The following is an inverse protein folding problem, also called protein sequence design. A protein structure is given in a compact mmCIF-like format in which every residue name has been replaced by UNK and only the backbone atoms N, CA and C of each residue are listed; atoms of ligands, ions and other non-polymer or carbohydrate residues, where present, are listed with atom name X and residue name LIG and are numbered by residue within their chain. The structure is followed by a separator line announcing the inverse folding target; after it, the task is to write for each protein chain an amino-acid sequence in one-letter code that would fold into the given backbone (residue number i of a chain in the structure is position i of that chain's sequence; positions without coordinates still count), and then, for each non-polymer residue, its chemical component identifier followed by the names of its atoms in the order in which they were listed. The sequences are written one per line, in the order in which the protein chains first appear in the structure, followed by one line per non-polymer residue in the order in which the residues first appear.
data_IF_997150219928
#
_entry.id   IF_997150219928
#
_cell.length_a   1.000
_cell.length_b   1.000
_cell.length_c   1.000
_cell.angle_alpha   90.00
_cell.angle_beta   90.00
_cell.angle_gamma   90.00
#
_symmetry.space_group_name_H-M   'P 1'
#
loop_
_entity.id
_entity.type
_entity.pdbx_description
1 polymer ?
#
# COMPACT_ATOMS: atom_id res chain seq x y z
N UNK A 1 -26.28 23.97 5.60
CA UNK A 1 -24.99 24.34 5.58
C UNK A 1 -24.46 22.68 5.29
N UNK A 2 -23.70 23.26 3.77
CA UNK A 2 -22.50 22.18 2.89
C UNK A 2 -21.34 22.43 3.85
N UNK A 3 -21.33 21.38 4.32
CA UNK A 3 -19.93 21.35 5.11
C UNK A 3 -19.01 21.32 4.69
N UNK A 4 -17.71 22.25 4.75
CA UNK A 4 -16.36 22.32 3.72
C UNK A 4 -15.75 20.96 4.48
N UNK A 5 -15.10 20.81 3.22
CA UNK A 5 -14.53 19.10 3.27
C UNK A 5 -13.05 19.74 2.91
N UNK A 6 -12.30 19.73 3.47
CA UNK A 6 -10.39 19.66 3.58
C UNK A 6 -9.46 18.53 3.72
N UNK A 7 -8.74 18.75 3.01
CA UNK A 7 -7.48 17.71 3.02
C UNK A 7 -6.25 18.04 3.83
N UNK A 8 -6.35 17.76 5.08
CA UNK A 8 -5.35 17.99 6.78
C UNK A 8 -4.28 16.99 7.00
N UNK A 9 -4.40 16.00 5.47
CA UNK A 9 -3.21 15.35 5.21
C UNK A 9 -2.99 14.28 4.10
N UNK A 10 -1.94 14.02 4.15
CA UNK A 10 -1.76 12.84 2.54
C UNK A 10 -0.79 11.90 2.93
N UNK A 11 -0.78 10.58 2.28
CA UNK A 11 -0.07 9.62 2.37
C UNK A 11 0.27 8.80 1.32
N UNK A 12 1.30 8.30 1.25
CA UNK A 12 1.72 7.73 -0.43
C UNK A 12 2.59 6.76 -0.29
N UNK A 13 2.58 5.47 -0.97
CA UNK A 13 3.51 4.50 -1.23
C UNK A 13 3.00 4.13 -2.38
N UNK A 14 4.15 4.43 -3.38
CA UNK A 14 4.10 3.99 -5.06
C UNK A 14 5.58 3.40 -5.38
N UNK A 15 5.83 3.21 -6.72
CA UNK A 15 6.94 2.97 -7.15
C UNK A 15 8.09 3.69 -7.09
N UNK A 16 7.80 5.04 -6.95
CA UNK A 16 8.93 6.56 -7.08
C UNK A 16 9.31 6.61 -5.56
N UNK A 17 8.84 6.14 -4.58
CA UNK A 17 8.75 6.41 -3.37
C UNK A 17 7.73 5.80 -2.28
N UNK A 18 8.11 6.16 -0.82
CA UNK A 18 7.61 4.95 0.42
C UNK A 18 6.92 6.58 1.19
N UNK A 19 6.74 7.74 0.99
CA UNK A 19 6.16 8.81 1.63
C UNK A 19 5.80 9.51 0.65
N UNK A 20 5.47 10.81 1.15
CA UNK A 20 5.18 12.27 0.41
C UNK A 20 6.20 13.22 0.07
N UNK A 21 7.17 12.93 0.88
CA UNK A 21 8.49 13.75 0.72
C UNK A 21 9.18 12.87 -0.71
N UNK A 22 9.53 12.21 -0.33
CA UNK A 22 10.16 11.36 -1.44
C UNK A 22 9.58 10.82 -2.92
N UNK A 23 8.19 10.91 -2.76
CA UNK A 23 7.54 11.07 -3.96
C UNK A 23 7.61 12.16 -4.56
N UNK A 24 7.31 13.46 -3.82
CA UNK A 24 7.45 14.68 -4.66
C UNK A 24 8.94 14.89 -5.07
N UNK A 25 10.15 14.64 -4.24
CA UNK A 25 11.43 15.20 -4.93
C UNK A 25 11.66 13.87 -6.24
N UNK A 26 10.87 12.76 -6.40
CA UNK A 26 10.94 11.67 -7.47
C UNK A 26 10.29 12.44 -8.58
N UNK A 27 9.08 13.29 -8.38
CA UNK A 27 8.48 13.46 -9.82
C UNK A 27 8.96 15.23 -9.71
N UNK A 28 9.45 16.12 -9.01
CA UNK A 28 10.33 16.76 -9.36
C UNK A 28 11.80 17.12 -10.46
N UNK A 29 12.21 15.81 -10.31
CA UNK A 29 13.54 15.32 -10.75
C UNK A 29 13.36 14.09 -11.50
N UNK A 30 12.25 14.11 -12.19
CA UNK A 30 11.24 13.12 -13.41
C UNK A 30 12.46 11.45 -13.25
N UNK A 31 12.43 11.40 -12.21
CA UNK A 31 12.69 10.01 -11.44
C UNK A 31 11.85 8.72 -12.22
N UNK A 32 12.26 7.80 -12.54
CA UNK A 32 11.17 6.52 -12.98
C UNK A 32 11.18 5.70 -12.08
N UNK A 33 10.02 5.29 -11.93
CA UNK A 33 9.48 4.13 -10.96
C UNK A 33 9.52 3.10 -11.90
N UNK A 34 9.42 3.04 -13.33
CA UNK A 34 9.35 1.62 -14.12
C UNK A 34 10.69 1.05 -13.92
N UNK A 35 10.52 -0.38 -13.63
CA UNK A 35 12.21 -1.20 -13.87
C UNK A 35 11.35 -2.62 -14.02
N UNK A 36 12.74 -3.78 -13.96
CA UNK A 36 12.39 -4.98 -13.74
C UNK A 36 11.93 -5.69 -12.41
N UNK A 37 10.62 -6.53 -12.91
CA UNK A 37 9.68 -7.29 -11.66
C UNK A 37 10.70 -7.12 -10.57
N UNK A 38 10.93 -7.29 -9.02
CA UNK A 38 10.77 -7.73 -8.10
C UNK A 38 11.08 -8.60 -6.64
N UNK A 39 9.44 -8.02 -6.34
CA UNK A 39 9.16 -8.42 -5.33
C UNK A 39 7.86 -9.52 -5.31
N UNK A 40 7.00 -8.99 -6.67
CA UNK A 40 6.08 -9.70 -7.20
C UNK A 40 6.39 -11.21 -7.97
N UNK A 41 5.65 -12.34 -7.67
CA UNK A 41 5.75 -13.61 -8.22
C UNK A 41 5.03 -13.39 -9.83
N UNK A 42 5.26 -13.32 -10.78
CA UNK A 42 4.27 -13.86 -12.08
C UNK A 42 5.33 -14.36 -13.12
N UNK A 43 4.54 -15.02 -14.50
CA UNK A 43 5.40 -15.62 -15.10
C UNK A 43 5.72 -15.09 -16.53
N UNK A 44 5.25 -13.63 -16.12
CA UNK A 44 6.17 -12.71 -17.26
C UNK A 44 7.28 -11.64 -16.72
N UNK A 45 8.15 -12.20 -16.25
CA UNK A 45 9.24 -11.49 -15.74
C UNK A 45 10.02 -10.47 -16.73
N UNK A 46 9.83 -10.56 -18.09
CA UNK A 46 10.66 -10.12 -18.85
C UNK A 46 9.99 -8.33 -18.82
N UNK A 47 8.74 -8.11 -18.56
CA UNK A 47 7.96 -6.48 -19.07
C UNK A 47 8.13 -6.19 -17.55
N UNK A 48 8.54 -4.50 -17.92
CA UNK A 48 8.93 -3.56 -16.59
C UNK A 48 7.68 -3.42 -16.09
N UNK A 49 8.01 -3.10 -15.13
CA UNK A 49 6.74 -2.82 -14.22
C UNK A 49 7.21 -1.52 -12.94
N UNK A 50 5.92 -0.73 -12.80
CA UNK A 50 6.15 0.06 -11.76
C UNK A 50 5.85 -0.22 -10.21
N UNK A 51 6.60 -1.05 -9.57
CA UNK A 51 6.51 -1.88 -8.34
C UNK A 51 7.00 -1.16 -7.49
N UNK A 52 6.60 -0.93 -6.31
CA UNK A 52 6.36 -0.72 -4.91
C UNK A 52 7.96 -1.27 -4.64
N UNK A 53 9.49 -0.49 -3.74
CA UNK A 53 10.61 -0.47 -3.33
C UNK A 53 10.12 -1.67 -2.51
N UNK A 54 9.42 -1.89 -1.54
CA UNK A 54 9.04 -2.60 -0.52
C UNK A 54 8.64 -4.29 -0.40
N UNK A 55 9.57 -4.96 0.30
CA UNK A 55 8.98 -6.44 0.42
C UNK A 55 7.93 -6.19 1.79
N UNK A 56 6.86 -7.99 1.65
CA UNK A 56 5.97 -7.56 2.50
C UNK A 56 6.64 -7.76 3.84
N UNK A 57 7.75 -8.39 4.62
CA UNK A 57 8.25 -8.19 5.46
C UNK A 57 9.16 -6.80 5.79
N UNK A 58 9.16 -6.06 4.75
CA UNK A 58 10.16 -4.69 5.04
C UNK A 58 8.42 -3.28 5.19
N UNK A 59 7.47 -4.01 5.00
CA UNK A 59 6.26 -3.37 5.55
C UNK A 59 5.68 -3.72 6.96
N UNK A 60 5.62 -5.20 6.92
CA UNK A 60 5.41 -5.64 8.17
C UNK A 60 5.95 -5.11 9.81
N UNK A 61 7.65 -4.52 9.34
CA UNK A 61 8.09 -4.15 9.98
C UNK A 61 8.18 -2.75 10.69
N UNK A 62 7.84 -2.03 9.40
CA UNK A 62 7.51 -0.69 9.13
C UNK A 62 6.25 -0.20 10.14
N UNK A 63 5.32 -1.37 9.83
CA UNK A 63 4.29 -1.53 10.95
C UNK A 63 3.94 -1.50 12.20
N UNK A 64 5.15 -2.26 12.72
CA UNK A 64 4.94 -3.23 14.03
C UNK A 64 4.42 -3.69 14.77
N UNK A 65 3.59 -4.65 13.24
CA UNK A 65 2.82 -5.37 13.61
C UNK A 65 3.34 -6.77 13.78
N UNK A 66 2.49 -7.66 14.57
CA UNK A 66 3.37 -9.22 14.16
C UNK A 66 3.32 -9.66 13.28
N UNK A 67 4.38 -10.83 12.57
CA UNK A 67 4.28 -11.15 11.39
C UNK A 67 3.05 -12.33 11.07
N UNK A 68 2.48 -12.31 12.19
CA UNK A 68 1.64 -13.98 12.41
C UNK A 68 0.34 -13.54 11.49
N UNK A 69 -0.27 -12.09 11.29
CA UNK A 69 -1.59 -11.72 10.82
C UNK A 69 -1.08 -11.99 9.32
N UNK A 70 -1.89 -12.71 8.41
CA UNK A 70 -2.02 -12.15 7.14
C UNK A 70 -2.34 -11.28 6.78
N UNK A 71 -1.57 -10.62 5.79
CA UNK A 71 -2.12 -9.04 5.14
C UNK A 71 -1.74 -8.96 3.48
N UNK A 72 -2.26 -8.70 2.96
CA UNK A 72 -2.08 -8.33 1.40
C UNK A 72 -0.86 -7.32 1.51
N UNK A 73 -0.40 -7.41 0.08
CA UNK A 73 0.71 -6.53 0.26
C UNK A 73 -0.39 -5.18 -0.29
N UNK A 74 -1.43 -4.98 -0.68
CA UNK A 74 -2.33 -3.31 -0.80
C UNK A 74 -2.50 -3.22 0.38
N UNK A 75 -3.23 -3.98 1.86
CA UNK A 75 -3.15 -3.36 3.09
C UNK A 75 -2.04 -2.80 3.70
N UNK A 76 -0.93 -3.73 3.34
CA UNK A 76 0.21 -2.99 3.89
C UNK A 76 0.98 -1.86 3.60
N UNK A 77 1.15 -1.66 2.19
CA UNK A 77 0.82 -0.32 1.39
C UNK A 77 0.12 0.49 2.25
N UNK A 78 -1.16 0.59 1.94
CA UNK A 78 -2.59 0.99 2.30
C UNK A 78 -2.46 1.69 4.39
N UNK A 79 -2.08 0.55 4.87
CA UNK A 79 -1.51 1.16 6.23
C UNK A 79 -0.84 2.14 6.55
N UNK A 80 0.31 1.55 5.86
CA UNK A 80 1.74 2.74 5.99
C UNK A 80 1.08 4.20 5.12
N UNK A 81 0.24 4.25 3.87
CA UNK A 81 -0.17 5.56 3.80
C UNK A 81 -0.89 5.94 4.91
N UNK A 82 -1.82 5.17 5.50
CA UNK A 82 -2.99 6.01 6.46
C UNK A 82 -2.22 6.17 7.54
N UNK A 83 -0.75 5.65 8.04
CA UNK A 83 -0.07 6.19 9.23
C UNK A 83 0.43 7.57 8.43
N UNK A 84 1.20 7.69 7.47
CA UNK A 84 1.71 8.84 7.22
C UNK A 84 0.45 10.32 6.79
N UNK A 85 -0.45 9.79 6.74
CA UNK A 85 -1.45 10.71 6.27
C UNK A 85 -2.10 11.26 7.78
N UNK A 86 -2.23 11.03 8.79
CA UNK A 86 -2.10 10.69 9.98
C UNK A 86 -1.76 11.69 10.51
N UNK A 87 -0.34 11.54 10.53
CA UNK A 87 1.11 11.83 11.05
C UNK A 87 0.85 13.52 10.18
N UNK A 88 0.26 13.69 9.11
CA UNK A 88 0.26 14.33 8.22
C UNK A 88 -0.61 15.99 9.00
N UNK A 89 -1.54 15.14 9.05
CA UNK A 89 -3.04 15.68 9.64
C UNK A 89 -2.65 16.26 11.50
N UNK A 90 -1.56 15.63 11.90
CA UNK A 90 -1.36 15.97 13.38
C UNK A 90 -2.46 14.90 14.20
N UNK A 91 -3.14 14.17 13.99
CA UNK A 91 -3.74 13.47 14.55
C UNK A 91 -2.90 11.50 15.38
N UNK A 92 -2.66 11.98 16.36
CA UNK A 92 -1.59 11.47 17.68
C UNK A 92 -3.26 9.87 17.96
N UNK A 93 -4.13 10.03 17.84
CA UNK A 93 -5.00 9.05 18.61
C UNK A 93 -6.35 9.46 17.78
N UNK A 94 -7.06 8.40 17.37
CA UNK A 94 -8.51 8.33 16.74
C UNK A 94 -9.76 8.13 17.48
N UNK A 95 -9.00 7.62 18.67
CA UNK A 95 -9.68 7.19 20.07
C UNK A 95 -10.62 8.79 20.59
N UNK A 96 -12.27 8.09 20.54
CA UNK A 96 -13.09 9.42 20.53
C UNK A 96 -13.74 10.21 19.54
N UNK A 97 -13.22 9.79 18.76
CA UNK A 97 -13.41 10.86 17.41
C UNK A 97 -14.41 10.51 16.78
N UNK A 98 -15.00 10.82 15.91
CA UNK A 98 -15.63 10.31 14.49
C UNK A 98 -15.01 9.95 13.28
N UNK A 99 -14.69 8.49 13.22
CA UNK A 99 -13.37 8.39 11.53
C UNK A 99 -14.68 7.37 11.11
N UNK A 100 -14.32 7.93 9.48
CA UNK A 100 -14.73 6.78 8.86
C UNK A 100 -13.80 6.80 7.98
N UNK A 101 -13.44 5.31 7.40
CA UNK A 101 -12.44 4.93 6.46
C UNK A 101 -13.15 4.30 4.95
N UNK A 102 -12.79 4.83 4.07
CA UNK A 102 -13.43 4.51 2.64
C UNK A 102 -12.37 3.95 1.66
N UNK A 103 -12.24 2.77 1.60
CA UNK A 103 -10.97 2.08 0.88
C UNK A 103 -11.80 2.23 -0.91
N UNK A 104 -10.88 2.29 -1.69
CA UNK A 104 -11.25 1.82 -3.09
C UNK A 104 -10.21 0.68 -3.34
N UNK A 105 -9.75 -0.07 -3.93
CA UNK A 105 -9.45 -0.82 -4.98
C UNK A 105 -9.96 -1.58 -5.64
N UNK A 106 -9.51 -1.50 -7.03
CA UNK A 106 -9.86 -2.29 -8.67
C UNK A 106 -9.55 -3.87 -7.85
N UNK A 107 -8.03 -3.83 -7.75
CA UNK A 107 -7.45 -5.21 -7.33
C UNK A 107 -7.22 -5.69 -5.99
N UNK A 108 -7.89 -5.63 -5.33
CA UNK A 108 -7.30 -6.37 -3.07
C UNK A 108 -6.60 -7.41 -3.59
N UNK A 109 -5.71 -7.51 -2.28
CA UNK A 109 -5.39 -9.17 -2.19
C UNK A 109 -5.00 -9.83 -3.55
N UNK A 110 -4.76 -9.69 -4.49
CA UNK A 110 -3.87 -10.40 -5.51
C UNK A 110 -2.56 -11.15 -5.41
N UNK A 111 -2.04 -10.61 -4.58
CA UNK A 111 -0.45 -11.25 -4.09
C UNK A 111 -1.29 -12.73 -3.34
N UNK A 112 -2.12 -12.43 -2.92
CA UNK A 112 -2.69 -13.87 -1.69
C UNK A 112 -3.80 -14.23 -2.66
N UNK A 113 -4.82 -14.19 -3.55
CA UNK A 113 -5.53 -14.55 -4.25
C UNK A 113 -4.89 -15.50 -5.53
N UNK A 114 -3.92 -14.90 -5.93
CA UNK A 114 -3.10 -15.95 -7.06
C UNK A 114 -2.14 -17.01 -6.61
N UNK A 115 -1.74 -17.37 -5.15
CA UNK A 115 -1.51 -18.07 -4.18
C UNK A 115 -2.28 -19.09 -3.80
N UNK A 116 -3.19 -18.60 -3.25
CA UNK A 116 -4.71 -19.75 -2.80
C UNK A 116 -5.54 -20.38 -4.47
N UNK A 117 -5.43 -19.68 -5.39
CA UNK A 117 -6.62 -19.92 -6.48
C UNK A 117 -6.21 -21.45 -6.82
N UNK A 118 -5.35 -22.03 -6.56
CA UNK A 118 -4.81 -23.72 -7.40
C UNK A 118 -5.39 -24.49 -6.39
N UNK A 119 -4.95 -23.92 -5.04
CA UNK A 119 -5.57 -24.86 -3.88
C UNK A 119 -7.41 -24.59 -4.01
N UNK A 120 -8.07 -23.56 -4.22
CA UNK A 120 -9.31 -23.20 -4.31
C UNK A 120 -9.92 -24.36 -5.18
N UNK A 121 -9.38 -24.81 -6.48
CA UNK A 121 -9.68 -25.16 -7.62
C UNK A 121 -9.93 -26.56 -7.10
N UNK A 122 -8.88 -27.11 -6.28
CA UNK A 122 -8.55 -28.55 -6.07
C UNK A 122 -9.67 -29.35 -5.26
N UNK A 123 -10.44 -28.15 -4.21
CA UNK A 123 -11.15 -28.50 -2.95
C UNK A 123 -12.54 -29.06 -4.09
N UNK A 124 -12.80 -28.54 -4.90
CA UNK A 124 -13.93 -28.23 -5.42
C UNK A 124 -14.32 -29.87 -6.19
N UNK A 125 -13.38 -30.31 -6.35
CA UNK A 125 -12.91 -31.83 -7.25
C UNK A 125 -13.09 -32.95 -6.45
#
# INVERSE_FOLDING_TARGET
MDANICITGLGIICSIGNDAPSVLDALRHERLGIRPLKYLESKHKELPVGEVQLSNEQMIQMLGIGGDTPMSRTSLMGAIAIKEALRQAGVQSIEGRRVTLISGTTVGGMDLTEKYFERMKSDDS
#
